data_IF_999452310792
#
_entry.id   IF_999452310792
#
_cell.length_a   1.000
_cell.length_b   1.000
_cell.length_c   1.000
_cell.angle_alpha   90.00
_cell.angle_beta   90.00
_cell.angle_gamma   90.00
#
_symmetry.space_group_name_H-M   'P 1'
#
loop_
_entity.id
_entity.type
_entity.pdbx_description
1 polymer ?
#
# COMPACT_ATOMS: atom_id res chain seq x y z
N UNK A 1 -11.35 11.33 -5.17
CA UNK A 1 -11.34 10.16 -5.28
C UNK A 1 -9.72 10.29 -5.92
N UNK A 2 -8.88 9.54 -4.39
CA UNK A 2 -7.16 9.84 -4.44
C UNK A 2 -6.58 8.70 -4.42
N UNK A 3 -5.26 8.71 -4.87
CA UNK A 3 -4.40 7.84 -4.71
C UNK A 3 -4.32 7.24 -3.42
N UNK A 4 -4.37 5.72 -3.44
CA UNK A 4 -4.54 5.14 -1.95
C UNK A 4 -2.87 4.25 -2.17
N UNK A 5 -1.91 4.38 -0.82
CA UNK A 5 -0.90 3.38 -0.60
C UNK A 5 -1.45 2.74 0.49
N UNK A 6 -1.48 1.10 0.39
CA UNK A 6 -1.27 0.39 0.89
C UNK A 6 0.26 -0.24 1.35
N UNK A 7 0.19 -0.19 2.78
CA UNK A 7 2.01 0.11 3.45
C UNK A 7 1.71 -0.52 4.37
N UNK A 8 3.35 -0.80 5.21
CA UNK A 8 4.05 -1.15 6.50
C UNK A 8 5.53 -0.27 6.18
N UNK A 9 5.91 0.36 7.31
CA UNK A 9 6.60 0.73 7.36
C UNK A 9 8.20 0.05 7.29
N UNK A 10 7.77 -0.85 8.18
CA UNK A 10 8.61 -2.40 8.55
C UNK A 10 9.11 -3.15 6.80
N UNK A 11 8.31 -2.58 6.00
CA UNK A 11 8.86 -3.30 4.25
C UNK A 11 9.78 -2.20 4.09
N UNK A 12 10.42 -2.78 3.06
CA UNK A 12 12.04 -1.61 2.67
C UNK A 12 11.25 -0.92 1.36
N UNK A 13 10.44 -1.77 0.39
CA UNK A 13 9.58 -1.26 -0.81
C UNK A 13 8.81 0.12 -0.55
N UNK A 14 8.01 -0.59 0.60
CA UNK A 14 6.72 0.26 1.67
C UNK A 14 7.52 1.74 1.41
N UNK A 15 8.65 1.73 2.44
CA UNK A 15 8.85 2.99 2.51
C UNK A 15 9.95 3.44 1.73
N UNK A 16 10.35 3.32 0.26
CA UNK A 16 10.79 3.69 -0.76
C UNK A 16 9.63 4.36 -1.62
N UNK A 17 8.24 4.15 -1.42
CA UNK A 17 7.29 4.62 -2.21
C UNK A 17 6.88 5.57 -1.25
N UNK A 18 6.58 5.63 0.28
CA UNK A 18 6.13 6.16 1.04
C UNK A 18 7.18 7.53 1.15
N UNK A 19 8.70 7.69 1.05
CA UNK A 19 8.82 8.23 0.93
C UNK A 19 8.36 9.48 -0.52
N UNK A 20 9.07 8.54 -1.54
CA UNK A 20 8.48 9.10 -2.54
C UNK A 20 7.56 10.09 -2.69
N UNK A 21 5.86 9.82 -2.59
CA UNK A 21 4.96 10.48 -2.37
C UNK A 21 5.40 11.85 -1.60
N UNK A 22 5.38 11.67 -0.49
CA UNK A 22 5.62 12.64 0.24
C UNK A 22 6.64 13.43 -0.12
N UNK A 23 7.87 13.16 -0.58
CA UNK A 23 8.97 14.19 -1.10
C UNK A 23 8.56 14.98 -2.32
N UNK A 24 7.87 14.11 -2.93
CA UNK A 24 6.91 15.12 -4.11
C UNK A 24 5.41 15.96 -3.88
N UNK A 25 5.34 15.71 -2.39
CA UNK A 25 3.81 16.54 -2.14
C UNK A 25 2.84 15.51 -3.00
N UNK A 26 2.76 14.31 -3.45
CA UNK A 26 1.74 13.61 -3.87
C UNK A 26 0.83 13.54 -3.15
N UNK A 27 -0.61 13.83 -2.82
CA UNK A 27 -1.69 13.72 -1.86
C UNK A 27 -2.20 12.33 -2.37
N UNK A 28 -1.71 11.59 -1.05
CA UNK A 28 -2.66 10.25 -1.11
C UNK A 28 -3.57 10.01 0.22
N UNK A 29 -4.27 8.92 0.29
CA UNK A 29 -5.15 8.37 1.43
C UNK A 29 -3.71 7.04 2.01
N UNK A 30 -3.67 7.25 3.38
CA UNK A 30 -2.71 6.21 4.19
C UNK A 30 -3.40 5.03 4.32
N UNK A 31 -3.51 3.87 3.86
CA UNK A 31 -3.78 2.65 4.13
C UNK A 31 -2.73 1.52 4.91
N UNK A 32 -2.61 2.23 5.92
CA UNK A 32 -1.43 1.00 6.71
C UNK A 32 -1.68 -0.41 6.86
N UNK A 33 -1.27 -1.47 6.86
CA UNK A 33 -0.83 -2.59 6.96
C UNK A 33 -0.40 -3.40 7.43
N UNK A 34 -0.27 -3.80 8.69
CA UNK A 34 0.43 -3.90 10.06
C UNK A 34 0.78 -5.86 9.34
N UNK A 35 1.95 -5.45 9.23
CA UNK A 35 3.16 -7.01 8.51
C UNK A 35 2.92 -7.69 9.58
N UNK A 36 3.26 -7.17 10.94
CA UNK A 36 3.56 -7.98 12.58
C UNK A 36 2.42 -9.01 12.68
N UNK A 37 0.74 -8.14 12.57
CA UNK A 37 -0.08 -9.15 12.61
C UNK A 37 -0.84 -9.77 11.55
N UNK A 38 -0.18 -9.84 10.46
CA UNK A 38 -0.34 -11.00 9.55
C UNK A 38 -1.35 -10.07 8.58
N UNK A 39 -1.42 -8.75 8.44
CA UNK A 39 -3.00 -8.14 7.86
C UNK A 39 -3.13 -8.24 6.67
N UNK A 40 -1.78 -8.46 5.85
CA UNK A 40 -1.46 -8.74 4.32
C UNK A 40 -2.22 -10.19 3.83
N UNK A 41 -2.37 -10.91 4.84
CA UNK A 41 -2.91 -12.79 4.95
C UNK A 41 -4.66 -12.84 5.05
N UNK A 42 -4.50 -11.94 5.70
CA UNK A 42 -6.35 -11.64 5.50
C UNK A 42 -7.17 -11.78 4.31
N UNK A 43 -8.15 -12.07 3.98
CA UNK A 43 -9.15 -12.23 3.36
C UNK A 43 -9.72 -10.92 2.75
N UNK A 44 -9.75 -10.31 3.69
CA UNK A 44 -10.18 -8.91 3.27
C UNK A 44 -8.84 -7.70 2.34
N UNK A 45 -8.04 -8.20 2.95
CA UNK A 45 -6.74 -7.37 2.31
C UNK A 45 -6.46 -8.42 0.91
N UNK A 46 -6.68 -9.97 0.41
CA UNK A 46 -6.80 -10.75 -0.21
C UNK A 46 -7.59 -9.83 -1.67
N UNK A 47 -8.85 -9.36 -1.18
CA UNK A 47 -9.30 -8.92 -1.75
C UNK A 47 -9.19 -7.64 -2.91
N UNK A 48 -7.98 -6.93 -2.36
CA UNK A 48 -7.89 -5.56 -2.43
C UNK A 48 -6.31 -5.80 -3.46
N UNK A 49 -5.61 -6.69 -3.16
CA UNK A 49 -4.61 -7.13 -3.51
C UNK A 49 -4.15 -8.56 -3.65
N UNK A 50 -4.31 -9.64 -4.37
CA UNK A 50 -4.63 -11.02 -4.48
C UNK A 50 -3.03 -11.47 -4.17
N UNK A 51 -1.80 -10.86 -4.60
CA UNK A 51 -0.49 -10.93 -4.37
C UNK A 51 -0.27 -11.09 -2.88
N UNK A 52 -1.06 -10.44 -1.92
CA UNK A 52 -1.02 -10.34 -0.02
C UNK A 52 0.35 -9.65 0.12
N UNK A 53 0.78 -9.29 -0.56
CA UNK A 53 1.65 -8.35 -0.56
C UNK A 53 1.81 -6.33 -0.28
N UNK A 54 2.59 -5.76 0.29
CA UNK A 54 2.74 -4.40 0.19
C UNK A 54 3.98 -4.03 0.06
N UNK A 55 4.26 -3.04 -0.82
CA UNK A 55 3.38 -1.83 -0.77
C UNK A 55 2.20 -2.15 -2.27
N UNK A 56 0.71 -1.36 -2.38
CA UNK A 56 -0.01 -1.56 -3.12
C UNK A 56 -0.38 -0.47 -3.57
N UNK A 57 -0.82 -0.18 -4.60
CA UNK A 57 -1.72 1.52 -5.36
C UNK A 57 -2.74 0.94 -5.83
N UNK A 58 -3.66 1.99 -5.11
CA UNK A 58 -4.74 1.74 -6.53
C UNK A 58 -5.12 3.13 -6.06
N UNK A 59 -4.92 3.72 -7.27
CA UNK A 59 -5.37 4.85 -8.18
C UNK A 59 -6.72 5.28 -8.78
N UNK A 60 -7.74 4.79 -8.55
CA UNK A 60 -9.13 5.51 -8.98
C UNK A 60 -9.10 4.00 -9.63
N UNK A 61 -8.70 2.89 -9.60
CA UNK A 61 -9.46 1.64 -10.26
C UNK A 61 -8.05 1.47 -10.89
N UNK A 62 -7.41 1.59 -11.13
CA UNK A 62 -5.72 1.31 -11.33
C UNK A 62 -5.25 0.74 -10.52
N UNK A 63 -5.21 -0.40 -10.46
CA UNK A 63 -4.52 -1.27 -9.50
C UNK A 63 -2.54 -1.75 -9.71
N UNK A 64 -1.59 -1.16 -8.54
CA UNK A 64 -0.23 -1.27 -9.32
C UNK A 64 -0.22 -2.31 -7.99
N UNK A 65 0.84 -3.54 -8.71
CA UNK A 65 1.41 -4.83 -7.77
C UNK A 65 2.66 -4.49 -8.57
N UNK A 66 3.96 -5.18 -7.56
CA UNK A 66 4.79 -5.92 -8.07
C UNK A 66 5.00 -7.37 -7.45
#
# INVERSE_FOLDING_TARGET
>A
MSLKLYYDLMSQPSRAVYIFLNFNSIPFENCPVALRRGEHLTEEYSKINPFKRVPFIDDNGFKLSE
#
